data_IF_093546012710
#
_entry.id   IF_093546012710
#
_cell.length_a   1.000
_cell.length_b   1.000
_cell.length_c   1.000
_cell.angle_alpha   90.00
_cell.angle_beta   90.00
_cell.angle_gamma   90.00
#
_symmetry.space_group_name_H-M   'P 1'
#
loop_
_entity.id
_entity.type
_entity.pdbx_description
1 polymer ?
#
# COMPACT_ATOMS: atom_id res chain seq x y z
N UNK A 1 -12.66 6.67 20.89
CA UNK A 1 -12.55 6.32 22.18
C UNK A 1 -11.86 4.73 22.62
N UNK A 2 -11.02 4.76 21.30
CA UNK A 2 -9.92 3.43 21.44
C UNK A 2 -8.90 3.07 21.32
N UNK A 3 -8.03 4.95 21.96
CA UNK A 3 -6.87 5.16 21.91
C UNK A 3 -6.49 4.98 23.55
N UNK A 4 -7.15 4.81 24.42
CA UNK A 4 -6.68 4.45 26.05
C UNK A 4 -6.36 3.54 26.27
N UNK A 5 -6.69 1.95 25.39
CA UNK A 5 -5.91 1.42 26.16
C UNK A 5 -5.37 0.28 25.83
N UNK A 6 -4.37 0.19 24.63
CA UNK A 6 -3.03 -0.63 24.06
C UNK A 6 -2.33 0.20 23.50
N UNK A 7 -1.78 0.40 24.79
CA UNK A 7 0.18 1.05 24.94
C UNK A 7 1.08 -0.06 23.87
N UNK A 8 0.41 -0.42 22.40
CA UNK A 8 1.85 -1.34 21.31
C UNK A 8 1.35 -1.07 20.17
N UNK A 9 2.29 0.42 20.04
CA UNK A 9 2.27 0.56 18.86
C UNK A 9 2.06 -0.50 17.77
N UNK A 10 2.90 -1.32 17.87
CA UNK A 10 3.65 -2.86 16.80
C UNK A 10 2.68 -3.73 16.89
N UNK A 11 1.76 -4.07 17.51
CA UNK A 11 0.60 -4.26 17.43
C UNK A 11 -0.71 -3.85 16.52
N UNK A 12 -1.50 -2.70 16.72
CA UNK A 12 -2.02 -1.86 16.41
C UNK A 12 -1.68 -1.55 14.88
N UNK A 13 -0.24 -1.24 14.65
CA UNK A 13 0.50 -1.42 13.10
C UNK A 13 -0.02 -2.87 12.68
N UNK A 14 0.24 -3.83 12.75
CA UNK A 14 0.12 -4.66 11.90
C UNK A 14 -1.22 -5.55 11.90
N UNK A 15 -2.68 -5.67 12.97
CA UNK A 15 -3.82 -5.11 12.45
C UNK A 15 -4.61 -4.30 11.08
N UNK A 16 -3.44 -2.91 11.78
CA UNK A 16 -3.91 -1.82 10.23
C UNK A 16 -3.14 -2.05 8.73
N UNK A 17 -2.32 -2.71 9.49
CA UNK A 17 -1.88 -2.97 7.92
C UNK A 17 -2.22 -4.25 7.06
N UNK A 18 -2.73 -5.46 7.75
CA UNK A 18 -3.44 -6.47 7.23
C UNK A 18 -4.85 -5.84 6.79
N UNK A 19 -5.62 -5.06 7.23
CA UNK A 19 -6.77 -4.66 6.83
C UNK A 19 -6.36 -3.81 5.80
N UNK A 20 -5.86 -2.41 5.85
CA UNK A 20 -5.24 -1.81 4.31
C UNK A 20 -4.92 -2.66 3.53
N UNK A 21 -3.98 -3.51 3.83
CA UNK A 21 -3.53 -4.50 2.50
C UNK A 21 -4.42 -5.64 1.67
N UNK A 22 -5.18 -5.92 2.60
CA UNK A 22 -6.29 -5.99 1.74
C UNK A 22 -7.49 -5.09 0.75
N UNK A 23 -7.47 -3.89 0.95
CA UNK A 23 -7.78 -2.64 0.49
C UNK A 23 -7.25 -2.58 -0.17
N UNK A 24 -6.14 -2.36 -0.66
CA UNK A 24 -4.95 -1.99 -1.35
C UNK A 24 -5.41 -3.35 -2.41
N UNK A 25 -4.95 -4.34 -1.96
CA UNK A 25 -4.99 -5.35 -3.01
C UNK A 25 -5.94 -5.88 -4.18
N UNK A 26 -7.41 -5.05 -3.31
CA UNK A 26 -8.38 -5.02 -4.57
C UNK A 26 -8.38 -3.99 -5.45
N UNK A 27 -8.15 -2.83 -4.89
CA UNK A 27 -7.86 -1.89 -5.81
C UNK A 27 -6.99 -2.61 -6.73
N UNK A 28 -5.80 -2.66 -6.65
CA UNK A 28 -4.79 -2.68 -7.76
C UNK A 28 -5.02 -3.99 -8.21
N UNK A 29 -6.23 -5.12 -8.07
CA UNK A 29 -6.86 -6.21 -9.02
C UNK A 29 -7.26 -5.39 -10.03
N UNK A 30 -8.63 -4.88 -9.39
CA UNK A 30 -9.11 -3.72 -10.28
C UNK A 30 -8.36 -2.54 -11.40
N UNK A 31 -7.31 -2.06 -10.91
CA UNK A 31 -6.63 -1.33 -12.30
C UNK A 31 -5.65 -2.60 -13.16
N UNK A 32 -5.09 -3.40 -12.59
CA UNK A 32 -4.30 -4.24 -13.27
C UNK A 32 -5.87 -4.96 -14.41
N UNK A 33 -6.88 -5.55 -14.23
CA UNK A 33 -8.26 -5.58 -15.43
C UNK A 33 -8.52 -4.47 -15.55
N UNK A 34 -8.45 -3.70 -15.52
CA UNK A 34 -8.93 -2.04 -16.41
C UNK A 34 -7.67 -1.87 -17.08
N UNK A 35 -6.38 -2.40 -16.99
CA UNK A 35 -5.56 -1.89 -17.86
C UNK A 35 -5.33 -3.06 -19.17
N UNK A 36 -5.45 -4.29 -18.32
CA UNK A 36 -5.47 -5.95 -19.19
C UNK A 36 -6.52 -5.33 -20.55
N UNK A 37 -7.78 -5.15 -20.45
CA UNK A 37 -8.35 -4.43 -21.79
C UNK A 37 -7.63 -3.49 -23.06
N UNK A 38 -6.95 -3.03 -22.24
CA UNK A 38 -5.58 -1.95 -23.25
C UNK A 38 -4.82 -2.99 -24.11
N UNK A 39 -4.37 -3.97 -22.92
CA UNK A 39 -3.54 -5.28 -23.77
C UNK A 39 -4.14 -6.39 -24.56
N UNK A 40 -5.81 -6.35 -24.38
CA UNK A 40 -5.73 -6.85 -25.44
C UNK A 40 -6.32 -6.59 -26.89
N UNK A 41 -6.51 -5.03 -27.26
CA UNK A 41 -6.52 -4.25 -27.76
C UNK A 41 -5.56 -4.56 -28.98
N UNK A 42 -5.90 -4.65 -30.41
CA UNK A 42 -4.79 -4.78 -31.13
C UNK A 42 -4.40 -3.49 -31.82
N UNK A 43 -3.99 -2.73 -30.94
CA UNK A 43 -3.19 -1.65 -30.59
C UNK A 43 -2.17 -1.69 -30.34
N UNK A 44 -0.65 -1.55 -30.70
CA UNK A 44 0.81 -1.78 -30.20
C UNK A 44 0.79 -0.75 -29.01
N UNK A 45 0.89 0.93 -29.36
CA UNK A 45 0.77 1.41 -28.29
C UNK A 45 -0.04 1.21 -27.02
N UNK A 46 -0.97 0.56 -26.89
CA UNK A 46 -1.71 0.45 -25.91
C UNK A 46 -1.47 -0.58 -25.21
N UNK A 47 -0.67 -1.37 -25.70
CA UNK A 47 -0.59 -2.81 -24.99
C UNK A 47 0.78 -2.52 -24.19
N UNK A 48 1.83 -1.80 -24.59
CA UNK A 48 3.21 -1.27 -24.19
C UNK A 48 2.49 -0.15 -23.16
N UNK A 49 1.53 0.33 -22.64
CA UNK A 49 0.89 1.91 -22.24
C UNK A 49 0.31 0.52 -21.06
N UNK A 50 -0.55 -0.38 -21.22
CA UNK A 50 -1.02 -1.07 -20.39
C UNK A 50 0.09 -2.24 -19.40
N UNK A 51 1.09 -2.80 -19.88
CA UNK A 51 2.01 -3.51 -19.58
C UNK A 51 2.63 -2.23 -18.48
N UNK A 52 2.99 -1.24 -19.03
CA UNK A 52 3.88 -0.67 -17.94
C UNK A 52 2.91 0.31 -16.74
N UNK A 53 1.81 0.52 -17.14
CA UNK A 53 1.11 0.86 -15.86
C UNK A 53 0.37 0.00 -15.01
N UNK A 54 0.14 -1.38 -15.46
CA UNK A 54 0.26 -2.45 -14.46
C UNK A 54 1.59 -3.26 -14.02
N UNK A 55 3.05 -2.80 -14.51
CA UNK A 55 3.92 -2.65 -13.64
C UNK A 55 4.42 -2.12 -12.59
N UNK A 56 3.94 -0.44 -13.04
CA UNK A 56 3.95 0.31 -12.29
C UNK A 56 2.87 0.29 -10.68
N UNK A 57 1.96 -0.01 -10.90
CA UNK A 57 0.72 -0.42 -9.82
C UNK A 57 1.65 -1.46 -9.03
N UNK A 58 1.84 -2.30 -9.88
CA UNK A 58 2.73 -3.52 -8.69
C UNK A 58 3.79 -2.67 -7.92
N UNK A 59 4.53 -2.09 -8.35
CA UNK A 59 5.60 -1.30 -7.95
C UNK A 59 4.78 -0.60 -7.05
N UNK A 60 3.95 0.43 -7.17
CA UNK A 60 3.24 0.77 -6.28
C UNK A 60 2.77 0.62 -5.33
N UNK A 61 1.76 -0.44 -5.47
CA UNK A 61 1.37 -1.55 -4.15
C UNK A 61 2.50 -2.24 -3.41
N UNK A 62 3.96 -2.62 -3.42
CA UNK A 62 4.73 -2.85 -3.09
C UNK A 62 5.06 -1.04 -2.28
N UNK A 63 5.49 -0.27 -2.83
CA UNK A 63 6.44 0.56 -2.30
C UNK A 63 4.88 1.32 -1.00
N UNK A 64 3.78 1.62 -1.29
CA UNK A 64 2.73 2.23 0.21
C UNK A 64 3.20 0.38 1.10
N UNK A 65 2.59 -0.63 0.92
CA UNK A 65 3.02 -1.55 1.95
C UNK A 65 4.36 -1.35 2.70
N UNK A 66 5.62 -1.37 1.95
CA UNK A 66 7.04 -0.88 2.67
C UNK A 66 7.17 0.66 2.80
N UNK A 67 6.82 1.47 2.35
CA UNK A 67 7.23 2.64 2.31
C UNK A 67 6.07 3.71 3.63
N UNK A 68 5.14 3.52 3.59
CA UNK A 68 3.95 3.78 4.29
C UNK A 68 4.90 3.01 5.72
N UNK A 69 5.00 2.23 6.30
CA UNK A 69 5.74 1.53 7.64
C UNK A 69 6.61 2.25 7.52
N UNK A 70 7.85 2.35 6.35
CA UNK A 70 9.13 3.32 6.95
C UNK A 70 8.81 4.59 7.06
N UNK A 71 8.11 5.22 6.58
CA UNK A 71 7.57 6.60 6.91
C UNK A 71 6.73 7.01 8.24
N UNK A 72 5.74 6.11 8.67
CA UNK A 72 5.76 5.97 10.11
C UNK A 72 6.37 5.79 11.12
N UNK A 73 7.67 4.91 11.09
CA UNK A 73 8.39 4.98 11.69
C UNK A 73 9.59 6.37 11.43
N UNK A 74 10.16 6.73 10.58
CA UNK A 74 10.84 7.59 10.47
C UNK A 74 10.13 9.07 10.68
N UNK A 75 8.67 9.32 10.40
CA UNK A 75 8.12 10.38 10.99
C UNK A 75 8.04 10.34 12.38
N UNK A 76 7.65 9.33 13.13
CA UNK A 76 7.08 9.27 14.44
C UNK A 76 5.91 10.37 14.59
N UNK A 77 4.80 10.75 13.80
CA UNK A 77 3.84 12.06 13.75
C UNK A 77 3.00 11.76 15.22
N UNK A 78 2.92 10.40 16.10
CA UNK A 78 2.59 10.30 17.46
C UNK A 78 4.07 10.29 18.13
N UNK A 79 3.99 11.63 18.76
CA UNK A 79 5.42 12.03 19.10
C UNK A 79 6.11 11.25 20.36
N UNK A 80 7.41 11.16 20.32
CA UNK A 80 8.39 10.75 21.39
C UNK A 80 6.97 9.70 23.04
N UNK A 81 6.70 8.97 22.72
CA UNK A 81 6.27 8.08 24.13
C UNK A 81 7.83 7.98 24.54
N UNK A 82 8.78 8.27 25.85
CA UNK A 82 9.31 8.26 26.46
C UNK A 82 10.51 7.08 26.67
N UNK A 83 11.26 6.81 26.57
CA UNK A 83 12.02 5.76 27.52
C UNK A 83 12.50 4.69 26.22
N UNK A 84 14.02 4.34 25.97
CA UNK A 84 14.97 4.10 26.49
C UNK A 84 15.06 3.72 28.13
N UNK A 85 14.80 2.59 28.18
CA UNK A 85 15.51 1.63 29.20
C UNK A 85 16.12 1.06 28.44
#
# INVERSE_FOLDING_TARGET
AEFAKDRHYVHTMHRCHHSIGRAMYYTSLTIIVGFSILVLSNFVPGVYFGLLTGLAMLIALLADLTLLPCLLIVVKPFGRGCNEA
#
